data_IF_520735045830
#
_entry.id   IF_520735045830
#
_cell.length_a   1.000
_cell.length_b   1.000
_cell.length_c   1.000
_cell.angle_alpha   90.00
_cell.angle_beta   90.00
_cell.angle_gamma   90.00
#
_symmetry.space_group_name_H-M   'P 1'
#
loop_
_entity.id
_entity.type
_entity.pdbx_description
1 polymer ?
#
# COMPACT_ATOMS: atom_id res chain seq x y z
N UNK A 1 14.42 4.68 11.50
CA UNK A 1 15.00 5.97 11.72
C UNK A 1 14.89 7.40 10.40
N UNK A 2 13.71 7.46 10.45
CA UNK A 2 13.73 8.64 9.67
C UNK A 2 14.53 10.01 9.43
N UNK A 3 15.01 10.17 8.40
CA UNK A 3 16.25 11.52 8.31
C UNK A 3 16.67 11.46 6.91
N UNK A 4 16.82 12.75 6.35
CA UNK A 4 17.17 13.25 5.42
C UNK A 4 15.72 14.12 4.65
N UNK A 5 15.66 15.60 4.30
CA UNK A 5 15.12 16.11 3.49
C UNK A 5 13.57 16.80 4.29
N UNK A 6 14.08 16.79 5.51
CA UNK A 6 12.93 18.43 6.59
C UNK A 6 14.16 18.95 6.74
N UNK A 7 14.12 19.76 5.45
CA UNK A 7 14.93 21.10 5.51
C UNK A 7 13.56 22.23 5.11
N UNK A 8 13.32 23.40 5.96
CA UNK A 8 12.53 24.13 5.69
C UNK A 8 11.36 24.25 5.24
N UNK A 9 10.22 25.42 5.69
CA UNK A 9 9.08 25.87 5.24
C UNK A 9 9.59 26.00 3.48
N UNK A 10 8.91 24.66 2.92
CA UNK A 10 9.07 24.50 1.49
C UNK A 10 7.55 24.26 0.79
N UNK A 11 6.99 24.79 0.00
CA UNK A 11 5.37 24.22 -0.88
C UNK A 11 6.33 23.13 -1.06
N UNK A 12 4.68 22.22 -0.59
CA UNK A 12 4.75 20.92 -1.58
C UNK A 12 3.54 20.16 -1.90
N UNK A 13 3.66 20.11 -3.29
CA UNK A 13 2.91 19.45 -3.68
C UNK A 13 2.44 17.73 -3.49
N UNK A 14 0.86 17.97 -3.62
CA UNK A 14 -0.06 16.40 -3.41
C UNK A 14 0.92 15.37 -4.18
N UNK A 15 1.84 14.12 -3.21
CA UNK A 15 2.35 13.55 -3.87
C UNK A 15 3.68 13.50 -4.24
N UNK A 16 4.34 14.62 -3.36
CA UNK A 16 5.33 14.87 -3.47
C UNK A 16 6.45 14.98 -2.02
N UNK A 17 7.60 14.08 -1.63
CA UNK A 17 7.98 13.52 -0.84
C UNK A 17 7.42 14.95 0.46
N UNK A 18 7.76 14.48 1.52
CA UNK A 18 7.97 14.83 2.61
C UNK A 18 9.12 14.27 3.30
N UNK A 19 9.70 13.35 3.74
CA UNK A 19 10.92 12.58 4.05
C UNK A 19 10.90 10.88 3.70
N UNK A 20 11.70 10.75 3.16
CA UNK A 20 12.45 9.49 3.52
C UNK A 20 13.38 8.22 4.46
N UNK A 21 13.26 7.51 4.27
CA UNK A 21 14.07 6.22 4.75
C UNK A 21 15.57 6.45 4.91
N UNK A 22 15.82 6.11 5.86
CA UNK A 22 17.27 6.52 5.88
C UNK A 22 18.22 5.84 5.96
N UNK A 23 17.68 4.07 5.56
CA UNK A 23 18.55 3.03 5.59
C UNK A 23 18.19 2.75 4.09
N UNK A 24 16.84 3.19 3.32
CA UNK A 24 16.36 3.15 1.89
C UNK A 24 15.92 4.03 1.65
N UNK A 25 16.77 5.28 1.20
CA UNK A 25 16.22 6.13 0.28
C UNK A 25 15.25 6.74 -0.91
N UNK A 26 15.53 5.52 -1.18
CA UNK A 26 14.37 5.19 -2.33
C UNK A 26 13.00 4.89 -1.75
N UNK A 27 12.52 5.16 -0.39
CA UNK A 27 11.46 4.44 0.15
C UNK A 27 10.84 5.98 0.80
N UNK A 28 10.05 6.75 -0.20
CA UNK A 28 9.12 7.84 -0.26
C UNK A 28 8.34 8.07 0.76
N UNK A 29 8.29 9.33 1.74
CA UNK A 29 7.07 9.18 2.21
C UNK A 29 6.42 10.31 1.98
N UNK A 30 4.73 10.41 0.81
CA UNK A 30 4.87 11.98 0.64
C UNK A 30 3.41 12.61 1.19
N UNK A 31 3.61 14.14 0.17
CA UNK A 31 2.39 14.39 1.03
C UNK A 31 1.10 14.20 0.47
N UNK A 32 -0.11 13.68 1.53
CA UNK A 32 -1.35 13.57 1.23
C UNK A 32 -1.84 15.09 0.15
N UNK A 33 -1.51 15.75 0.69
CA UNK A 33 -2.02 17.31 0.20
C UNK A 33 -0.94 18.07 -0.43
N UNK A 34 -1.60 19.19 -1.24
CA UNK A 34 -0.68 20.74 -1.48
C UNK A 34 -0.45 21.86 -0.38
N UNK A 35 0.80 21.96 -0.13
CA UNK A 35 0.25 23.27 0.77
C UNK A 35 1.79 23.25 1.21
N UNK A 36 2.03 23.96 2.49
CA UNK A 36 3.30 24.51 3.28
C UNK A 36 3.51 23.73 4.30
N UNK A 37 4.79 23.00 4.55
CA UNK A 37 4.78 22.38 5.87
C UNK A 37 5.24 23.21 6.62
N UNK A 38 4.43 23.16 7.77
CA UNK A 38 4.67 24.77 8.72
C UNK A 38 5.43 24.42 9.98
N UNK A 39 5.47 22.85 10.78
CA UNK A 39 6.23 22.12 11.81
C UNK A 39 6.29 20.87 11.36
N UNK A 40 7.53 20.59 12.16
CA UNK A 40 7.99 19.12 12.43
C UNK A 40 8.08 19.20 14.02
N UNK A 41 7.01 18.21 14.32
CA UNK A 41 7.61 18.00 16.02
C UNK A 41 8.28 16.53 16.27
N UNK A 42 8.88 16.96 17.37
CA UNK A 42 10.13 16.35 17.25
C UNK A 42 9.96 15.65 18.99
N UNK A 43 10.01 14.43 19.12
CA UNK A 43 10.10 13.61 20.32
C UNK A 43 11.29 13.67 20.76
N UNK A 44 11.08 12.66 22.07
CA UNK A 44 13.15 12.44 22.50
C UNK A 44 14.00 11.87 21.67
N UNK A 45 15.18 11.87 21.65
CA UNK A 45 15.75 11.69 20.50
C UNK A 45 16.23 11.88 19.38
N UNK A 46 15.25 13.17 18.91
CA UNK A 46 14.33 13.75 17.78
C UNK A 46 13.87 12.92 16.60
N UNK A 47 12.92 11.80 17.31
CA UNK A 47 12.40 11.04 16.63
C UNK A 47 11.37 12.16 15.74
N UNK A 48 10.73 12.06 14.92
CA UNK A 48 9.58 12.76 13.94
C UNK A 48 8.54 12.32 14.73
N UNK A 49 7.81 12.74 15.37
CA UNK A 49 6.40 12.76 15.98
C UNK A 49 5.02 13.18 15.12
N UNK A 50 5.28 14.35 14.90
CA UNK A 50 4.09 15.15 13.46
C UNK A 50 4.64 15.75 12.55
N UNK A 51 4.47 15.82 11.15
CA UNK A 51 4.60 16.88 10.18
C UNK A 51 3.22 17.59 9.89
N UNK A 52 2.93 18.61 10.06
CA UNK A 52 2.01 19.36 9.81
C UNK A 52 2.34 20.30 8.58
N UNK A 53 0.87 20.14 7.50
CA UNK A 53 1.26 20.24 6.34
C UNK A 53 -0.05 21.58 6.47
N UNK A 54 0.26 22.61 6.35
CA UNK A 54 -1.42 23.45 5.91
C UNK A 54 -1.43 23.44 4.43
N UNK A 55 -2.84 22.77 4.06
CA UNK A 55 -3.14 22.51 2.98
C UNK A 55 -3.56 23.67 2.36
N UNK A 56 -3.10 24.25 0.77
CA UNK A 56 -3.68 25.40 -0.17
C UNK A 56 -5.17 24.99 -0.44
N UNK A 57 -5.39 26.04 -0.83
CA UNK A 57 -6.99 26.26 -1.49
C UNK A 57 -7.10 25.70 -2.75
N UNK A 58 -6.01 25.67 -3.43
CA UNK A 58 -5.80 25.26 -4.45
C UNK A 58 -4.61 23.81 -4.23
N UNK A 59 -4.96 22.79 -5.05
CA UNK A 59 -4.46 21.35 -4.99
C UNK A 59 -3.38 21.58 -6.30
N UNK A 60 -2.18 20.97 -6.13
CA UNK A 60 -1.33 20.76 -6.91
C UNK A 60 -0.76 19.21 -7.25
N UNK A 61 -0.47 18.95 -7.69
CA UNK A 61 -0.51 17.32 -7.77
C UNK A 61 0.99 17.10 -8.71
N UNK A 62 1.70 15.81 -7.58
CA UNK A 62 2.92 15.58 -8.34
C UNK A 62 2.57 14.26 -9.45
N UNK A 63 2.84 14.39 -10.97
CA UNK A 63 2.66 13.79 -11.85
C UNK A 63 3.55 12.85 -12.26
N UNK A 64 2.88 11.52 -12.27
CA UNK A 64 3.83 10.26 -12.68
C UNK A 64 3.84 9.63 -13.98
N UNK A 65 2.86 10.09 -14.58
CA UNK A 65 2.19 9.56 -15.83
C UNK A 65 1.37 8.21 -15.69
N UNK A 66 0.66 8.28 -16.34
CA UNK A 66 0.25 6.92 -17.02
C UNK A 66 0.79 5.98 -17.14
N UNK A 67 0.71 4.45 -16.94
CA UNK A 67 1.59 3.32 -17.10
C UNK A 67 0.59 2.00 -17.64
N UNK A 68 0.91 1.58 -18.65
CA UNK A 68 -0.22 0.14 -19.11
C UNK A 68 0.52 -1.02 -17.88
N UNK A 69 0.11 -1.47 -17.06
CA UNK A 69 0.83 -2.55 -16.08
C UNK A 69 0.77 -3.75 -17.04
N UNK A 70 0.11 -3.98 -17.96
CA UNK A 70 0.28 -4.79 -18.73
C UNK A 70 1.78 -5.32 -19.62
N UNK A 71 2.38 -3.74 -19.93
CA UNK A 71 3.57 -3.77 -20.50
C UNK A 71 5.20 -3.65 -19.30
N UNK A 72 4.27 -3.75 -18.53
CA UNK A 72 5.14 -3.85 -17.12
C UNK A 72 6.15 -5.23 -16.76
N UNK A 73 7.29 -5.11 -16.09
CA UNK A 73 7.54 -6.66 -15.26
C UNK A 73 7.41 -5.80 -13.94
N UNK A 74 7.64 -6.38 -13.10
CA UNK A 74 7.44 -6.73 -11.54
C UNK A 74 8.75 -5.30 -11.02
N UNK A 75 10.20 -5.41 -11.97
CA UNK A 75 10.89 -3.91 -11.31
C UNK A 75 10.78 -2.67 -11.76
N UNK A 76 9.82 -2.85 -12.53
CA UNK A 76 9.21 -1.77 -13.43
C UNK A 76 7.79 -1.02 -12.41
N UNK A 77 7.32 -2.01 -11.95
CA UNK A 77 6.35 -1.88 -11.23
C UNK A 77 6.39 -1.63 -9.47
N UNK A 78 7.68 -2.03 -8.95
CA UNK A 78 8.38 -2.04 -7.70
C UNK A 78 8.65 -0.35 -8.27
N UNK A 79 9.70 0.09 -8.96
CA UNK A 79 10.21 1.16 -9.18
C UNK A 79 9.19 2.28 -9.54
N UNK A 80 8.19 2.10 -10.17
CA UNK A 80 7.01 3.11 -9.98
C UNK A 80 6.23 3.58 -8.64
N UNK A 81 6.04 2.28 -7.62
CA UNK A 81 5.14 2.18 -6.53
C UNK A 81 6.46 3.02 -5.64
N UNK A 82 7.84 3.11 -5.62
CA UNK A 82 9.05 3.54 -5.00
C UNK A 82 9.11 5.03 -5.15
N UNK A 83 8.89 5.44 -6.65
CA UNK A 83 9.19 6.88 -7.41
C UNK A 83 7.95 7.43 -6.33
N UNK A 84 6.10 6.59 -6.58
CA UNK A 84 5.28 7.53 -5.98
C UNK A 84 5.14 7.48 -4.48
N UNK A 85 5.64 6.76 -3.44
CA UNK A 85 5.61 6.76 -2.15
C UNK A 85 4.86 5.37 -1.70
N UNK A 86 4.37 4.63 -2.72
CA UNK A 86 2.99 3.65 -2.32
C UNK A 86 3.45 2.30 -1.73
N UNK A 87 4.86 2.47 -2.39
CA UNK A 87 5.60 1.01 -1.60
C UNK A 87 5.78 1.22 -0.02
N UNK A 88 5.04 2.06 0.45
CA UNK A 88 5.56 2.61 2.14
C UNK A 88 3.98 1.70 2.42
N UNK A 89 3.15 1.38 1.76
CA UNK A 89 1.51 0.91 1.74
C UNK A 89 1.94 -1.13 2.47
N UNK A 90 2.97 -1.23 1.98
CA UNK A 90 3.73 -2.78 1.89
C UNK A 90 4.53 -3.52 2.99
N UNK A 91 3.62 -3.81 3.85
CA UNK A 91 4.70 -4.21 4.96
C UNK A 91 5.09 -5.94 5.16
N UNK A 92 5.99 -6.27 5.53
CA UNK A 92 6.65 -7.55 5.39
C UNK A 92 5.98 -8.20 6.94
N UNK A 93 6.58 -9.25 6.64
CA UNK A 93 6.48 -10.50 7.72
C UNK A 93 7.29 -11.51 7.21
N UNK A 94 7.33 -11.55 8.92
CA UNK A 94 7.14 -12.17 9.84
C UNK A 94 7.09 -10.89 11.45
N UNK A 95 7.69 -10.12 10.73
CA UNK A 95 8.14 -8.36 11.48
C UNK A 95 7.04 -7.54 11.66
N UNK A 96 5.89 -7.34 11.14
CA UNK A 96 5.55 -6.20 10.12
C UNK A 96 5.84 -5.15 10.43
N UNK A 97 6.92 -5.38 9.40
CA UNK A 97 7.77 -3.48 9.34
C UNK A 97 7.52 -3.52 7.88
N UNK A 98 7.66 -2.07 7.13
CA UNK A 98 7.86 -1.99 6.09
C UNK A 98 8.74 -2.45 5.11
N UNK A 99 8.08 -2.95 3.98
CA UNK A 99 8.57 -4.07 2.78
C UNK A 99 10.11 -3.65 2.66
N UNK A 100 11.02 -4.30 2.76
CA UNK A 100 12.65 -3.85 2.24
C UNK A 100 12.61 -4.35 0.92
N UNK A 101 12.64 -2.86 0.08
CA UNK A 101 12.50 -2.58 -1.38
C UNK A 101 13.56 -3.62 -1.85
N UNK A 102 14.83 -3.66 -1.31
CA UNK A 102 16.02 -4.85 -1.68
C UNK A 102 15.64 -6.27 -2.18
N UNK A 103 14.45 -6.62 -1.54
CA UNK A 103 14.15 -8.15 -1.46
C UNK A 103 12.45 -8.14 -2.32
N UNK A 104 12.48 -9.39 -2.83
CA UNK A 104 11.30 -9.98 -3.40
C UNK A 104 10.80 -10.95 -2.12
N UNK A 105 8.96 -10.67 -2.34
CA UNK A 105 8.79 -11.86 -1.04
C UNK A 105 8.22 -13.15 -1.68
N UNK A 106 8.67 -14.52 -1.52
CA UNK A 106 7.76 -16.22 -1.27
C UNK A 106 6.48 -15.23 -2.13
N UNK A 107 5.71 -14.49 -1.60
CA UNK A 107 3.80 -14.06 -2.20
C UNK A 107 4.22 -12.84 -1.20
N UNK A 108 2.42 -12.17 -2.00
CA UNK A 108 1.82 -11.17 -1.79
C UNK A 108 0.50 -11.13 -1.37
N UNK A 109 0.07 -10.96 0.19
CA UNK A 109 -1.41 -11.18 0.66
C UNK A 109 -2.15 -9.73 0.80
N UNK A 110 -3.05 -9.69 -0.05
CA UNK A 110 -4.07 -8.82 0.14
C UNK A 110 -5.18 -8.91 0.88
N UNK A 111 -5.81 -8.20 1.29
CA UNK A 111 -6.63 -8.70 2.50
C UNK A 111 -8.27 -7.87 2.63
N UNK A 112 -9.04 -8.33 1.82
CA UNK A 112 -10.40 -7.32 2.00
C UNK A 112 -11.20 -7.96 2.63
N UNK A 113 -10.82 -8.24 3.73
CA UNK A 113 -11.66 -9.09 5.53
C UNK A 113 -11.39 -8.55 6.05
N UNK A 114 -11.96 -7.67 7.35
CA UNK A 114 -11.43 -7.59 8.53
C UNK A 114 -12.56 -7.79 9.15
N UNK A 115 -12.46 -8.74 10.22
CA UNK A 115 -13.04 -9.34 11.29
C UNK A 115 -13.42 -8.38 12.80
N UNK A 116 -12.69 -7.70 12.97
CA UNK A 116 -12.71 -6.45 13.81
C UNK A 116 -14.26 -6.04 13.79
N UNK A 117 -14.93 -5.64 15.28
CA UNK A 117 -15.64 -4.64 15.54
C UNK A 117 -15.55 -3.50 14.84
N UNK A 118 -16.98 -2.96 13.92
CA UNK A 118 -16.74 -1.81 13.43
C UNK A 118 -15.79 -1.47 11.90
N UNK A 119 -15.10 -2.48 11.54
CA UNK A 119 -14.56 -2.37 10.30
C UNK A 119 -15.26 -2.17 9.03
N UNK A 120 -14.78 -1.50 8.74
CA UNK A 120 -15.50 -0.72 6.98
C UNK A 120 -15.98 -2.28 6.48
N UNK A 121 -17.06 -1.97 5.65
CA UNK A 121 -16.99 -2.44 4.60
C UNK A 121 -16.72 -2.33 3.39
N UNK A 122 -15.72 -3.06 2.82
CA UNK A 122 -14.62 -3.08 2.34
C UNK A 122 -15.52 -2.90 0.48
N UNK A 123 -16.60 -3.87 0.16
CA UNK A 123 -17.39 -3.56 -1.00
C UNK A 123 -18.12 -2.11 -1.07
N UNK A 124 -18.52 -1.40 0.04
CA UNK A 124 -18.71 -0.27 0.11
C UNK A 124 -17.94 0.68 -0.46
N UNK A 125 -16.67 0.64 -0.17
CA UNK A 125 -15.25 1.53 -0.27
C UNK A 125 -14.51 0.81 -1.88
N UNK A 126 -15.27 0.16 -2.41
CA UNK A 126 -14.96 -0.63 -3.97
C UNK A 126 -15.69 0.06 -4.89
N UNK A 127 -16.82 0.82 -4.67
CA UNK A 127 -17.90 1.00 -5.11
C UNK A 127 -17.55 1.93 -6.23
N UNK A 128 -17.50 1.92 -7.76
CA UNK A 128 -16.90 2.83 -8.88
C UNK A 128 -15.38 2.66 -8.91
N UNK A 129 -14.74 2.06 -7.93
CA UNK A 129 -13.07 1.51 -8.04
C UNK A 129 -12.68 0.37 -8.47
N UNK A 130 -13.50 -0.48 -9.01
CA UNK A 130 -13.63 -1.74 -9.40
C UNK A 130 -12.25 -1.99 -10.07
N UNK A 131 -12.32 -0.92 -11.69
CA UNK A 131 -11.08 -1.04 -12.20
C UNK A 131 -10.07 -0.97 -11.49
N UNK A 132 -9.55 0.05 -10.99
CA UNK A 132 -8.36 0.29 -10.14
C UNK A 132 -8.07 -0.16 -8.96
N UNK A 133 -9.34 -1.26 -8.94
CA UNK A 133 -8.38 -2.11 -7.89
C UNK A 133 -8.11 -3.54 -8.56
N UNK A 134 -9.05 -3.76 -9.93
CA UNK A 134 -8.12 -4.90 -10.77
C UNK A 134 -6.58 -4.68 -11.29
N UNK A 135 -6.49 -3.09 -11.68
CA UNK A 135 -5.25 -3.03 -11.63
C UNK A 135 -4.09 -2.74 -10.61
N UNK A 136 -4.73 -2.73 -9.57
CA UNK A 136 -3.47 -2.84 -8.21
C UNK A 136 -3.45 -4.11 -7.92
N UNK A 137 -4.57 -5.07 -8.49
CA UNK A 137 -3.67 -6.61 -8.27
C UNK A 137 -2.89 -7.06 -9.16
N UNK A 138 -3.60 -6.82 -10.49
CA UNK A 138 -2.32 -7.13 -11.58
C UNK A 138 -0.83 -6.55 -11.31
N UNK A 139 -0.90 -5.18 -11.05
CA UNK A 139 0.39 -4.79 -11.06
C UNK A 139 0.74 -5.60 -10.01
N UNK A 140 0.22 -5.93 -8.84
CA UNK A 140 1.29 -6.65 -7.28
C UNK A 140 1.49 -7.87 -8.10
N UNK A 141 0.70 -8.69 -8.91
CA UNK A 141 0.96 -9.91 -9.34
C UNK A 141 2.24 -10.05 -10.38
N UNK A 142 2.65 -9.06 -11.00
CA UNK A 142 3.84 -8.77 -11.59
C UNK A 142 5.00 -9.28 -10.66
N UNK A 143 4.86 -8.92 -9.16
CA UNK A 143 6.01 -8.68 -8.31
C UNK A 143 6.23 -10.13 -8.08
N UNK A 144 5.09 -10.73 -7.78
CA UNK A 144 5.12 -12.24 -7.11
C UNK A 144 3.62 -12.50 -7.12
N UNK A 145 3.73 -13.78 -6.55
CA UNK A 145 2.13 -14.71 -6.48
C UNK A 145 1.68 -13.64 -5.54
N UNK A 146 0.35 -13.67 -6.01
CA UNK A 146 -0.42 -13.14 -4.86
C UNK A 146 -2.09 -13.56 -4.20
N UNK A 147 -2.16 -13.51 -3.14
CA UNK A 147 -3.88 -13.79 -3.04
C UNK A 147 -4.51 -12.86 -2.54
N UNK A 148 -5.73 -13.28 -2.79
CA UNK A 148 -6.57 -11.90 -1.96
C UNK A 148 -7.67 -13.12 -1.32
N UNK A 149 -7.63 -12.73 -0.24
CA UNK A 149 -8.00 -12.77 1.53
C UNK A 149 -9.66 -12.05 1.14
N UNK A 150 -11.19 -13.05 0.75
CA UNK A 150 -12.27 -12.15 1.18
C UNK A 150 -13.09 -12.91 1.93
N UNK A 151 -14.09 -12.41 2.34
CA UNK A 151 -15.53 -12.80 3.34
C UNK A 151 -16.50 -13.32 2.41
N UNK A 152 -16.89 -14.65 3.16
CA UNK A 152 -17.48 -15.36 2.23
C UNK A 152 -18.79 -14.43 2.14
N UNK A 153 -19.21 -13.99 2.51
CA UNK A 153 -20.14 -12.75 2.84
C UNK A 153 -20.47 -11.79 1.80
N UNK A 154 -18.99 -11.76 1.21
CA UNK A 154 -18.97 -10.80 0.27
C UNK A 154 -19.19 -11.16 -0.97
N UNK A 155 -20.31 -10.48 -2.19
CA UNK A 155 -20.29 -11.13 -3.07
C UNK A 155 -20.32 -10.18 -4.61
N UNK A 156 -19.71 -8.88 -4.02
CA UNK A 156 -18.89 -8.21 -5.67
C UNK A 156 -17.95 -8.77 -6.02
N UNK A 157 -18.54 -8.49 -7.66
CA UNK A 157 -18.02 -9.49 -8.62
C UNK A 157 -16.45 -8.92 -8.45
N UNK A 158 -15.91 -7.64 -8.69
CA UNK A 158 -14.85 -7.44 -8.52
C UNK A 158 -13.72 -7.95 -7.03
N UNK A 159 -14.12 -8.70 -6.18
CA UNK A 159 -13.68 -9.17 -5.13
C UNK A 159 -14.18 -11.25 -5.63
N UNK A 160 -14.91 -11.15 -5.94
CA UNK A 160 -15.05 -12.95 -6.05
C UNK A 160 -14.62 -13.19 -7.58
N UNK A 161 -14.44 -12.43 -8.34
CA UNK A 161 -14.05 -12.91 -9.62
C UNK A 161 -12.82 -11.83 -10.28
N UNK A 162 -12.17 -11.66 -9.01
CA UNK A 162 -10.75 -11.02 -9.52
C UNK A 162 -9.56 -11.75 -10.26
N UNK A 163 -8.97 -11.38 -11.18
CA UNK A 163 -8.30 -12.23 -12.21
C UNK A 163 -6.76 -11.62 -11.48
N UNK A 164 -5.74 -13.08 -12.67
CA UNK A 164 -4.55 -13.01 -11.74
C UNK A 164 -3.98 -13.10 -10.39
N UNK A 165 -5.14 -13.07 -9.41
CA UNK A 165 -4.51 -13.94 -7.84
C UNK A 165 -5.37 -15.10 -7.71
N UNK A 166 -5.26 -15.60 -6.64
CA UNK A 166 -5.65 -16.73 -5.99
C UNK A 166 -6.39 -16.46 -4.55
N UNK A 167 -7.74 -16.40 -4.99
CA UNK A 167 -8.58 -15.94 -4.49
C UNK A 167 -9.32 -17.15 -3.03
N UNK A 168 -9.10 -16.66 -2.17
CA UNK A 168 -9.64 -17.12 -0.24
C UNK A 168 -10.73 -16.81 0.02
N UNK A 169 -11.79 -17.80 0.42
CA UNK A 169 -13.09 -17.25 1.13
C UNK A 169 -12.87 -17.26 2.38
N UNK A 170 -13.04 -16.66 3.45
CA UNK A 170 -12.93 -17.02 4.88
C UNK A 170 -14.28 -16.69 5.48
N UNK A 171 -14.32 -17.26 6.65
CA UNK A 171 -15.25 -17.37 7.38
C UNK A 171 -15.18 -17.34 8.99
N UNK A 172 -16.24 -16.78 9.81
CA UNK A 172 -15.54 -17.00 11.49
C UNK A 172 -15.23 -15.21 12.14
N UNK A 173 -15.48 -15.79 13.56
CA UNK A 173 -15.23 -14.45 14.14
C UNK A 173 -13.81 -13.64 14.28
N UNK A 174 -13.62 -12.67 14.62
CA UNK A 174 -12.43 -12.54 15.42
C UNK A 174 -11.49 -13.59 15.88
N UNK A 175 -10.11 -13.62 15.25
CA UNK A 175 -9.50 -12.60 14.46
C UNK A 175 -9.70 -13.68 12.99
N UNK A 176 -10.28 -14.10 12.43
CA UNK A 176 -10.37 -14.90 10.74
C UNK A 176 -10.21 -13.73 9.78
N UNK A 177 -10.17 -12.38 9.93
CA UNK A 177 -10.06 -11.48 9.31
C UNK A 177 -8.48 -10.51 9.55
N UNK A 178 -7.49 -11.14 10.08
CA UNK A 178 -6.45 -10.84 10.39
C UNK A 178 -5.44 -11.28 9.58
N UNK A 179 -4.82 -10.57 9.22
CA UNK A 179 -4.13 -11.20 7.93
C UNK A 179 -2.81 -11.97 7.93
N UNK A 180 -2.44 -12.14 9.33
CA UNK A 180 -1.45 -13.26 9.90
C UNK A 180 -2.05 -14.32 9.84
N UNK A 181 -3.51 -14.63 10.45
CA UNK A 181 -4.28 -15.98 10.09
C UNK A 181 -4.57 -16.23 9.01
N UNK A 182 -4.73 -15.33 7.95
CA UNK A 182 -5.01 -15.97 6.55
C UNK A 182 -3.68 -16.71 5.93
N UNK A 183 -2.57 -15.52 6.30
CA UNK A 183 -1.30 -15.99 5.86
C UNK A 183 -1.01 -17.77 6.27
N UNK A 184 -1.58 -17.88 7.30
CA UNK A 184 -1.21 -19.15 8.22
C UNK A 184 -2.08 -20.60 7.47
N UNK A 185 -3.23 -19.96 6.97
CA UNK A 185 -4.38 -21.24 6.52
C UNK A 185 -3.42 -21.28 4.96
N UNK A 186 -3.19 -20.19 3.94
CA UNK A 186 -2.96 -20.08 2.65
C UNK A 186 -1.29 -20.76 2.61
N UNK A 187 -0.75 -20.15 3.20
CA UNK A 187 0.75 -20.58 2.88
C UNK A 187 1.58 -20.27 3.95
N UNK A 188 1.80 -20.78 4.86
CA UNK A 188 2.92 -20.60 6.46
C UNK A 188 4.04 -20.14 5.80
N UNK A 189 4.62 -18.86 6.81
CA UNK A 189 5.81 -18.58 6.84
C UNK A 189 6.55 -19.20 7.68
N UNK A 190 7.78 -20.17 7.15
CA UNK A 190 8.49 -20.69 7.65
C UNK A 190 10.15 -19.88 8.00
N UNK A 191 10.68 -20.25 8.60
CA UNK A 191 12.07 -19.46 9.09
C UNK A 191 12.70 -19.38 7.66
N UNK A 192 13.18 -18.11 7.72
CA UNK A 192 13.99 -17.57 6.55
C UNK A 192 12.79 -17.01 5.28
N UNK A 193 11.49 -17.37 5.34
CA UNK A 193 10.91 -16.59 4.32
C UNK A 193 10.61 -15.50 4.74
N UNK A 194 10.17 -14.90 3.59
CA UNK A 194 9.53 -13.42 3.73
C UNK A 194 8.33 -13.14 2.87
N UNK A 195 6.67 -13.07 3.27
CA UNK A 195 5.95 -12.38 2.60
C UNK A 195 5.60 -10.87 2.72
N UNK A 196 5.17 -10.50 1.86
CA UNK A 196 4.53 -8.92 1.78
C UNK A 196 2.91 -8.87 1.79
N UNK A 197 2.47 -8.00 2.99
CA UNK A 197 1.22 -7.81 2.80
C UNK A 197 0.46 -6.80 2.65
N UNK A 198 -0.83 -6.29 2.10
CA UNK A 198 -0.99 -4.94 1.74
C UNK A 198 -2.82 -4.75 2.03
N UNK A 199 -3.01 -4.20 2.45
CA UNK A 199 -4.86 -3.78 2.53
C UNK A 199 -5.34 -3.16 1.28
N UNK A 200 -6.51 -4.23 0.93
CA UNK A 200 -7.37 -3.87 -0.23
C UNK A 200 -7.72 -2.38 -0.99
N UNK A 201 -7.62 -1.62 0.31
CA UNK A 201 -7.79 -0.15 0.49
C UNK A 201 -7.05 0.57 -0.44
N UNK A 202 -5.51 -0.08 -0.17
CA UNK A 202 -4.40 0.58 -0.72
C UNK A 202 -3.82 -0.03 -2.08
N UNK A 203 -4.51 -0.82 -2.67
CA UNK A 203 -4.60 -1.42 -3.54
C UNK A 203 -5.58 -0.66 -4.88
N UNK A 204 -6.33 -0.12 -4.66
CA UNK A 204 -7.17 0.80 -5.29
C UNK A 204 -6.13 2.01 -6.00
N UNK A 205 -5.24 2.76 -4.58
CA UNK A 205 -4.32 3.68 -4.99
C UNK A 205 -3.18 3.10 -5.67
N UNK A 206 -3.21 2.10 -5.46
CA UNK A 206 -1.95 1.36 -6.84
C UNK A 206 -2.22 1.86 -8.01
N UNK A 207 -3.80 1.26 -8.45
CA UNK A 207 -4.53 1.19 -9.15
C UNK A 207 -4.29 2.50 -9.94
N UNK A 208 -5.07 3.21 -9.26
CA UNK A 208 -5.15 4.63 -9.60
C UNK A 208 -4.28 5.36 -9.91
N UNK A 209 -2.71 5.21 -9.44
CA UNK A 209 -1.61 5.49 -10.00
C UNK A 209 -1.10 5.19 -11.11
N UNK A 210 -1.57 3.79 -11.69
CA UNK A 210 -1.05 3.34 -12.91
C UNK A 210 -2.23 3.59 -14.51
N UNK A 211 -3.71 4.04 -13.81
CA UNK A 211 -4.54 4.69 -14.77
C UNK A 211 -4.94 5.92 -14.54
N UNK A 212 -4.37 6.55 -13.69
CA UNK A 212 -4.97 8.02 -13.66
C UNK A 212 -3.07 8.35 -14.04
N UNK A 213 -2.14 8.16 -13.23
CA UNK A 213 -0.78 8.89 -13.40
C UNK A 213 -0.77 9.98 -11.74
#
# INVERSE_FOLDING_TARGET
RMSRGLGDVYKRQAGGPLFIDKNHPELKFVSPVSGVVTSVERGARRKVLNIVVEAAAEQDYEEFGKKDVNALNGESVKAALLEAGMFAFIRQRPYDVIADPTMYPKAIFVSAFDSNPLAPDFEFALKGEEANFQTGLDALSKMAKTYLSISVKQKAAALTQAKNVTITAFDGPNPAGNVGVQINHISPVVKGETVWTIGAEAVIFIGRLFNTG
#
